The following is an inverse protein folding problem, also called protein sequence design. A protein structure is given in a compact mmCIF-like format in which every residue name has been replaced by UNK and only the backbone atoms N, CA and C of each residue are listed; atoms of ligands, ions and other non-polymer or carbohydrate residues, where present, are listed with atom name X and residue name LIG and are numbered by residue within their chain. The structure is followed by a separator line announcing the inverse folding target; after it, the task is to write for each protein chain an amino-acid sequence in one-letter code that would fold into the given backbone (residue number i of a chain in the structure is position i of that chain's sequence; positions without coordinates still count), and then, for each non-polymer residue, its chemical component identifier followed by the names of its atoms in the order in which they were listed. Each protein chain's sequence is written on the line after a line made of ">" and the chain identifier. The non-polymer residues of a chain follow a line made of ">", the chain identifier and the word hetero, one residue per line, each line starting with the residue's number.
data_IF_053339077143
#
_entry.id   IF_053339077143
#
_cell.length_a   1.000
_cell.length_b   1.000
_cell.length_c   1.000
_cell.angle_alpha   90.00
_cell.angle_beta   90.00
_cell.angle_gamma   90.00
#
_symmetry.space_group_name_H-M   'P 1'
#
loop_
_entity.id
_entity.type
_entity.pdbx_description
1 polymer ?
#
# COMPACT_ATOMS: atom_id res chain seq x y z
N UNK A 1 -3.54 14.42 -10.51
CA UNK A 1 -4.18 13.05 -10.73
C UNK A 1 -4.84 12.76 -9.52
N UNK A 2 -5.03 11.80 -9.24
CA UNK A 2 -5.84 11.23 -7.70
C UNK A 2 -4.31 10.21 -7.44
N UNK A 3 -4.39 10.89 -5.80
CA UNK A 3 -3.39 9.95 -5.49
C UNK A 3 -4.19 8.38 -5.28
N UNK A 4 -3.73 7.24 -5.36
CA UNK A 4 -3.87 5.64 -5.33
C UNK A 4 -2.87 5.00 -3.97
N UNK A 5 -3.00 4.56 -3.37
CA UNK A 5 -2.36 3.83 -2.20
C UNK A 5 -2.40 2.37 -2.01
N UNK A 6 -1.51 1.75 -2.89
CA UNK A 6 -1.40 0.25 -2.90
C UNK A 6 -0.93 -0.44 -1.43
N UNK A 7 -1.74 -1.07 -0.16
CA UNK A 7 -0.97 -2.41 0.47
C UNK A 7 -0.04 -3.39 -0.06
N UNK A 8 1.07 -3.78 -0.43
CA UNK A 8 0.99 -5.14 -0.94
C UNK A 8 1.77 -5.96 0.55
N UNK A 9 1.01 -7.36 0.51
CA UNK A 9 2.05 -8.03 1.64
C UNK A 9 2.46 -9.32 1.40
N UNK A 10 3.70 -10.05 1.39
CA UNK A 10 3.70 -11.63 0.95
C UNK A 10 3.31 -12.63 2.14
N UNK A 11 2.61 -13.88 2.23
CA UNK A 11 1.74 -14.54 3.16
C UNK A 11 1.86 -15.97 2.50
N UNK A 12 2.80 -16.42 3.44
CA UNK A 12 3.19 -18.11 2.59
C UNK A 12 3.37 -17.91 1.64
N UNK A 13 4.38 -17.37 1.01
CA UNK A 13 4.87 -17.55 -0.14
C UNK A 13 3.89 -16.61 -1.53
N UNK A 14 2.58 -15.87 -1.24
CA UNK A 14 2.59 -15.21 -2.26
C UNK A 14 2.08 -13.97 -1.79
N UNK A 15 2.24 -13.03 -3.20
CA UNK A 15 2.28 -11.60 -3.03
C UNK A 15 1.05 -11.16 -3.20
N UNK A 16 0.12 -10.37 -2.44
CA UNK A 16 -0.91 -9.70 -2.48
C UNK A 16 -1.16 -8.69 -2.52
N UNK A 17 -1.31 -8.03 -3.01
CA UNK A 17 -2.12 -6.49 -2.95
C UNK A 17 -3.43 -6.40 -2.16
N UNK A 18 -3.42 -5.27 -1.63
CA UNK A 18 -4.47 -5.08 -0.80
C UNK A 18 -5.95 -4.15 -1.67
N UNK A 19 -7.00 -3.85 -0.92
CA UNK A 19 -7.63 -2.91 -1.45
C UNK A 19 -7.12 -1.47 -1.45
N UNK A 20 -7.09 -0.83 -3.20
CA UNK A 20 -6.87 0.37 -2.74
C UNK A 20 -7.72 1.66 -2.02
N UNK A 21 -6.49 2.21 -1.50
CA UNK A 21 -7.32 3.32 -1.26
C UNK A 21 -7.01 4.73 -2.29
N UNK A 22 -7.70 5.80 -1.87
CA UNK A 22 -7.50 7.29 -2.33
C UNK A 22 -7.50 7.93 -1.54
N UNK A 23 -6.48 8.85 -1.59
CA UNK A 23 -6.27 9.49 -0.50
C UNK A 23 -6.69 11.21 -1.49
N UNK A 24 -7.99 11.98 -1.14
CA UNK A 24 -8.25 13.15 -1.35
C UNK A 24 -7.47 14.26 -0.29
N UNK A 25 -6.86 15.33 -1.10
CA UNK A 25 -7.11 16.21 -0.62
C UNK A 25 -7.47 17.42 -1.06
N UNK A 26 -7.53 18.52 0.19
CA UNK A 26 -8.23 19.66 -0.98
C UNK A 26 -6.95 20.67 -1.48
N UNK A 27 -5.96 20.40 -1.67
CA UNK A 27 -5.02 21.31 -2.16
C UNK A 27 -3.94 20.62 -3.27
N UNK A 28 -3.96 21.39 -4.08
CA UNK A 28 -3.58 20.75 -5.67
C UNK A 28 -2.05 20.28 -5.22
N UNK A 29 -0.75 21.09 -4.04
CA UNK A 29 0.43 21.03 -3.95
C UNK A 29 0.73 21.13 -2.47
N UNK A 30 1.75 20.14 -2.22
CA UNK A 30 2.04 19.94 -1.12
C UNK A 30 3.09 21.48 -0.57
N UNK A 31 2.28 22.41 -0.32
CA UNK A 31 3.17 23.68 0.47
C UNK A 31 3.16 23.04 1.57
N UNK A 32 3.82 23.83 2.11
CA UNK A 32 4.47 24.21 3.69
C UNK A 32 3.67 24.27 4.46
N UNK A 33 2.42 25.32 4.23
CA UNK A 33 1.09 25.57 4.90
C UNK A 33 0.40 24.00 4.73
N UNK A 34 0.21 23.30 3.76
CA UNK A 34 -0.87 22.33 3.84
C UNK A 34 -0.45 21.40 4.99
N UNK A 35 1.03 20.95 5.70
CA UNK A 35 1.41 20.17 6.74
C UNK A 35 0.43 20.87 8.24
N UNK A 36 -0.17 21.82 7.86
CA UNK A 36 -0.86 22.41 9.34
C UNK A 36 -2.02 22.57 9.20
N UNK A 37 -2.63 22.39 8.12
CA UNK A 37 -4.17 22.01 7.62
C UNK A 37 -4.84 21.05 7.55
N UNK A 38 -3.76 19.73 7.83
CA UNK A 38 -4.21 18.40 7.84
C UNK A 38 -5.81 17.79 8.19
N UNK A 39 -6.36 18.63 8.12
CA UNK A 39 -7.70 18.60 8.88
C UNK A 39 -8.68 17.78 7.33
N UNK A 40 -7.99 18.53 6.80
CA UNK A 40 -9.25 18.63 5.02
C UNK A 40 -8.45 17.00 4.27
N UNK A 41 -7.54 16.04 4.37
CA UNK A 41 -7.45 14.65 4.29
C UNK A 41 -8.14 13.43 4.30
N UNK A 42 -8.97 13.01 3.18
CA UNK A 42 -9.65 12.10 3.17
C UNK A 42 -9.30 10.36 2.80
N UNK A 43 -9.14 9.58 3.61
CA UNK A 43 -8.97 8.36 2.88
C UNK A 43 -9.80 7.23 2.35
N UNK A 44 -10.31 7.11 1.44
CA UNK A 44 -11.06 6.92 1.02
C UNK A 44 -11.29 5.43 0.67
N UNK A 45 -11.25 4.18 0.93
CA UNK A 45 -11.67 2.39 1.11
C UNK A 45 -12.75 1.95 0.59
N UNK A 46 -12.87 1.04 -0.36
CA UNK A 46 -12.09 1.02 -1.14
C UNK A 46 -11.96 2.29 -2.49
N UNK A 47 -11.02 2.56 -2.81
CA UNK A 47 -10.93 3.84 -3.78
C UNK A 47 -12.02 3.59 -4.98
N UNK A 48 -12.65 4.63 -5.02
CA UNK A 48 -13.64 4.74 -6.35
C UNK A 48 -13.14 5.42 -7.24
N UNK A 49 -12.92 3.86 -7.69
CA UNK A 49 -12.09 4.11 -9.51
C UNK A 49 -12.33 2.89 -10.20
N UNK A 50 -12.78 2.78 -11.43
CA UNK A 50 -13.14 1.75 -12.37
C UNK A 50 -12.33 1.03 -12.06
N UNK A 51 -12.81 -0.70 -12.27
CA UNK A 51 -12.15 -1.83 -11.70
C UNK A 51 -10.72 -1.88 -12.38
N UNK A 52 -10.70 -1.59 -13.80
CA UNK A 52 -9.25 -1.68 -14.77
C UNK A 52 -8.38 -0.78 -13.84
N UNK A 53 -8.91 -0.14 -13.76
CA UNK A 53 -7.75 1.30 -12.87
C UNK A 53 -6.79 0.84 -11.39
N UNK A 54 -7.97 0.16 -10.95
CA UNK A 54 -7.71 -0.43 -9.95
C UNK A 54 -6.67 -1.60 -9.52
N UNK A 55 -7.36 -2.77 -10.72
CA UNK A 55 -6.32 -3.83 -11.48
C UNK A 55 -4.90 -3.62 -11.96
N UNK A 56 -4.93 -2.88 -12.40
CA UNK A 56 -3.85 -2.14 -13.01
C UNK A 56 -2.62 -1.79 -12.48
N UNK A 57 -3.16 -0.79 -11.05
CA UNK A 57 -2.59 -0.15 -9.78
C UNK A 57 -2.06 -1.11 -8.94
N UNK A 58 -2.87 -2.40 -8.41
CA UNK A 58 -2.56 -3.66 -8.12
C UNK A 58 -1.59 -4.36 -8.35
N UNK A 59 -1.33 -4.99 -9.69
CA UNK A 59 -0.54 -5.53 -10.59
C UNK A 59 0.73 -4.95 -10.91
N UNK A 60 0.88 -3.40 -11.15
CA UNK A 60 1.54 -2.29 -10.78
C UNK A 60 2.57 -2.92 -9.55
N UNK A 61 1.74 -2.89 -8.36
CA UNK A 61 2.29 -2.44 -6.75
C UNK A 61 3.09 -3.87 -6.77
N UNK A 62 2.29 -5.05 -7.10
CA UNK A 62 2.78 -6.78 -6.95
C UNK A 62 4.48 -6.50 -7.73
N UNK A 63 4.19 -5.95 -9.32
CA UNK A 63 5.26 -6.23 -9.75
C UNK A 63 6.53 -5.54 -8.86
N UNK A 64 6.30 -3.87 -8.74
CA UNK A 64 7.02 -3.00 -8.10
C UNK A 64 7.64 -4.03 -6.75
N UNK A 65 7.14 -5.24 -5.89
CA UNK A 65 7.34 -5.48 -4.62
C UNK A 65 8.21 -6.30 -5.38
N UNK A 66 7.81 -6.95 -6.34
CA UNK A 66 8.53 -8.21 -6.84
C UNK A 66 10.18 -7.67 -6.85
N UNK A 67 10.39 -6.80 -8.41
CA UNK A 67 11.19 -6.16 -8.99
C UNK A 67 12.62 -5.81 -7.33
N UNK A 68 11.88 -5.00 -6.79
CA UNK A 68 12.63 -4.20 -5.35
C UNK A 68 13.20 -5.29 -4.67
N UNK A 69 13.25 -6.48 -4.43
CA UNK A 69 13.21 -7.92 -3.55
C UNK A 69 12.15 -7.40 -2.38
N UNK A 70 11.28 -6.54 -1.85
CA UNK A 70 10.57 -6.39 -0.87
C UNK A 70 10.18 -7.10 -0.10
N UNK A 71 10.22 -7.09 1.31
CA UNK A 71 9.22 -8.14 2.23
C UNK A 71 8.72 -7.36 2.96
N UNK A 72 7.82 -8.52 3.60
CA UNK A 72 6.71 -7.69 4.60
C UNK A 72 6.01 -7.03 4.04
N UNK A 73 5.26 -5.92 4.29
CA UNK A 73 3.90 -5.08 4.21
C UNK A 73 4.88 -4.02 3.37
N UNK A 74 4.46 -3.58 2.49
CA UNK A 74 5.46 -2.52 1.63
C UNK A 74 3.93 -1.61 1.35
N UNK A 75 3.54 -0.37 1.46
CA UNK A 75 2.96 0.54 0.86
C UNK A 75 3.74 1.39 -0.63
N UNK A 76 2.84 0.86 -1.73
CA UNK A 76 3.20 1.76 -2.48
C UNK A 76 2.16 2.70 -2.95
N UNK A 77 2.70 4.12 -3.24
CA UNK A 77 2.09 5.40 -3.59
C UNK A 77 1.74 5.43 -4.94
N UNK A 78 0.92 5.78 -5.66
CA UNK A 78 0.74 6.55 -7.11
C UNK A 78 -0.14 7.12 -7.60
N UNK A 79 -0.09 7.89 -8.58
CA UNK A 79 -0.75 9.33 -9.29
C UNK A 79 -1.55 8.69 -10.53
N UNK A 80 -3.04 8.71 -10.28
CA UNK A 80 -3.62 8.39 -12.04
C UNK A 80 -4.33 9.67 -12.18
N UNK A 81 -3.69 9.90 -13.86
CA UNK A 81 -4.53 10.94 -14.39
C UNK A 81 -4.88 10.53 -15.88
N UNK A 82 -4.82 11.74 -16.63
CA UNK A 82 -5.25 11.55 -18.40
C UNK A 82 -3.57 10.79 -19.17
N UNK A 83 -2.81 10.74 -18.31
CA UNK A 83 -1.37 9.94 -18.69
C UNK A 83 -1.72 8.38 -18.50
N UNK A 84 -2.44 7.98 -17.96
CA UNK A 84 -2.44 6.78 -16.92
C UNK A 84 -1.80 6.82 -15.83
N UNK A 85 -1.56 5.52 -15.12
CA UNK A 85 -0.70 5.16 -13.92
C UNK A 85 0.84 5.67 -13.61
N UNK A 86 1.35 6.20 -12.80
CA UNK A 86 2.39 6.56 -12.59
C UNK A 86 2.71 6.49 -10.91
N UNK A 87 4.13 6.08 -10.30
CA UNK A 87 4.45 5.63 -9.26
C UNK A 87 4.77 6.52 -8.88
N UNK A 88 4.95 7.27 -7.57
CA UNK A 88 5.53 8.48 -6.73
C UNK A 88 6.35 7.75 -5.76
N UNK A 89 5.68 7.07 -4.49
CA UNK A 89 6.76 5.98 -3.87
C UNK A 89 6.59 4.61 -3.27
N UNK A 90 7.44 3.79 -3.15
CA UNK A 90 7.93 3.01 -2.22
C UNK A 90 8.22 2.75 -0.77
N UNK A 91 7.48 2.50 0.51
CA UNK A 91 7.54 3.04 1.50
C UNK A 91 7.40 1.87 2.12
N UNK A 92 8.42 0.87 2.54
CA UNK A 92 8.71 -0.24 3.56
C UNK A 92 8.78 -0.68 4.90
N UNK A 93 8.15 0.45 5.60
CA UNK A 93 7.94 0.37 6.30
C UNK A 93 6.65 1.76 6.97
N UNK A 94 5.65 1.04 6.20
CA UNK A 94 4.16 1.79 6.67
C UNK A 94 3.79 1.86 8.27
N UNK A 95 3.00 2.89 8.33
CA UNK A 95 1.76 3.24 9.46
C UNK A 95 1.27 1.86 10.17
N UNK A 96 1.07 1.69 11.04
CA UNK A 96 0.22 0.71 11.71
C UNK A 96 -0.88 0.81 12.91
N UNK A 97 -0.99 2.43 12.88
CA UNK A 97 -2.07 2.40 14.14
C UNK A 97 -3.60 2.31 13.11
N UNK A 98 -4.22 2.29 14.49
CA UNK A 98 -6.07 2.44 14.07
C UNK A 98 -6.00 3.03 12.73
N UNK A 99 -5.60 4.43 12.94
CA UNK A 99 -5.69 5.66 11.83
C UNK A 99 -4.57 5.43 10.39
N UNK A 100 -4.42 4.25 10.37
CA UNK A 100 -3.14 4.56 9.54
C UNK A 100 -3.87 3.44 8.20
N UNK A 101 -2.98 3.90 6.71
CA UNK A 101 -3.87 3.62 5.55
C UNK A 101 -3.86 2.38 5.54
N UNK A 102 -2.91 1.48 6.00
CA UNK A 102 -2.43 -0.34 5.94
C UNK A 102 -3.76 -0.46 6.73
N UNK A 103 -4.07 -0.16 7.74
CA UNK A 103 -5.27 -1.45 8.96
C UNK A 103 -6.79 -0.80 7.96
N UNK A 104 -6.85 0.17 7.74
CA UNK A 104 -8.38 0.49 6.70
C UNK A 104 -8.39 -0.65 5.47
N UNK A 105 -7.30 -0.60 4.55
CA UNK A 105 -7.33 -1.35 3.49
C UNK A 105 -7.58 -2.95 3.82
N UNK A 106 -7.09 -3.14 5.45
CA UNK A 106 -7.18 -4.88 5.83
C UNK A 106 -8.44 -4.73 6.17
N UNK A 107 -9.39 -3.63 6.64
CA UNK A 107 -10.66 -3.89 7.61
C UNK A 107 -11.34 -3.97 5.95
N UNK A 108 -11.25 -3.38 4.81
CA UNK A 108 -11.92 -3.80 3.90
C UNK A 108 -11.72 -4.75 2.52
N UNK A 109 -10.67 -5.64 3.25
CA UNK A 109 -10.58 -6.95 2.34
C UNK A 109 -10.82 -8.13 3.03
N UNK A 110 -10.54 -9.12 2.32
CA UNK A 110 -10.85 -10.72 3.23
C UNK A 110 -9.93 -11.26 3.99
N UNK A 111 -8.55 -10.23 4.45
CA UNK A 111 -7.68 -10.82 5.32
C UNK A 111 -7.66 -10.21 6.47
N UNK A 112 -7.51 -11.16 7.37
CA UNK A 112 -7.48 -10.46 8.97
C UNK A 112 -6.35 -10.02 9.60
N UNK A 113 -6.14 -8.49 9.96
CA UNK A 113 -5.17 -7.83 10.86
C UNK A 113 -4.38 -8.99 11.87
N UNK A 114 -4.60 -9.12 12.12
CA UNK A 114 -3.86 -10.64 12.79
C UNK A 114 -3.45 -12.00 12.30
N UNK A 115 -4.33 -12.30 11.34
CA UNK A 115 -3.47 -13.08 10.15
C UNK A 115 -2.24 -12.60 9.53
N UNK A 116 -2.59 -11.34 9.05
CA UNK A 116 -1.69 -10.60 8.28
C UNK A 116 -0.51 -10.61 8.86
N UNK A 117 -0.25 -9.65 9.96
CA UNK A 117 0.76 -9.46 11.31
C UNK A 117 1.49 -10.76 11.60
N UNK A 118 0.71 -11.87 11.74
CA UNK A 118 1.27 -13.41 12.35
C UNK A 118 2.00 -13.96 11.22
N UNK A 119 1.23 -13.92 9.48
CA UNK A 119 1.83 -14.39 8.59
C UNK A 119 3.28 -13.49 8.07
N UNK A 120 3.29 -12.57 8.36
CA UNK A 120 4.30 -11.42 8.65
C UNK A 120 5.66 -11.91 9.54
N UNK A 121 5.50 -12.28 10.65
CA UNK A 121 6.30 -13.14 11.44
C UNK A 121 6.84 -14.03 11.09
N UNK A 122 6.16 -15.20 10.93
CA UNK A 122 6.12 -16.48 9.88
C UNK A 122 7.19 -16.54 9.16
N UNK A 123 6.97 -15.93 8.21
CA UNK A 123 8.05 -15.38 7.03
C UNK A 123 9.29 -14.91 7.40
N UNK A 124 9.55 -13.89 8.24
CA UNK A 124 10.83 -13.17 9.05
C UNK A 124 11.17 -14.45 9.15
N UNK A 125 10.55 -15.21 10.47
CA UNK A 125 11.49 -16.25 11.18
C UNK A 125 11.92 -17.83 10.18
N UNK A 126 11.22 -18.10 8.66
CA UNK A 126 11.60 -18.73 8.29
C UNK A 126 12.58 -18.28 7.26
N UNK A 127 12.96 -16.62 7.07
CA UNK A 127 14.27 -16.52 6.50
C UNK A 127 15.20 -16.25 7.17
N UNK A 128 15.29 -15.81 8.45
CA UNK A 128 16.13 -15.76 9.70
C UNK A 128 17.01 -17.04 10.20
N UNK A 129 16.39 -18.40 9.80
CA UNK A 129 16.65 -19.60 10.45
C UNK A 129 17.74 -20.49 8.86
N UNK A 130 17.56 -19.72 7.48
CA UNK A 130 18.27 -20.03 6.13
C UNK A 130 19.61 -19.23 6.24
N UNK A 131 20.90 -19.95 6.23
CA UNK A 131 22.24 -18.97 6.26
C UNK A 131 21.76 -18.36 4.52
N UNK A 132 22.15 -16.64 5.12
CA UNK A 132 22.65 -16.14 3.69
C UNK A 132 23.23 -16.73 2.99
N UNK A 133 22.65 -17.24 1.89
CA UNK A 133 23.32 -17.28 0.13
C UNK A 133 23.60 -16.37 -0.08
N UNK A 134 24.42 -15.31 0.29
CA UNK A 134 25.40 -14.26 -0.28
C UNK A 134 26.74 -14.63 -0.52
#
# INVERSE_FOLDING_TARGET
>A
GRELTCGVVELDGRVIALPLCEVVTSHSFFDFEAKYHAADTQEIVPAPVPEEVARECQERSVRIYRDLDCRGLVRIDHIWGEHGIGTIEVNTTPGFTAASIVPRMLAASDLGEAEVVNGMVKDALRRGGQPSER
#
